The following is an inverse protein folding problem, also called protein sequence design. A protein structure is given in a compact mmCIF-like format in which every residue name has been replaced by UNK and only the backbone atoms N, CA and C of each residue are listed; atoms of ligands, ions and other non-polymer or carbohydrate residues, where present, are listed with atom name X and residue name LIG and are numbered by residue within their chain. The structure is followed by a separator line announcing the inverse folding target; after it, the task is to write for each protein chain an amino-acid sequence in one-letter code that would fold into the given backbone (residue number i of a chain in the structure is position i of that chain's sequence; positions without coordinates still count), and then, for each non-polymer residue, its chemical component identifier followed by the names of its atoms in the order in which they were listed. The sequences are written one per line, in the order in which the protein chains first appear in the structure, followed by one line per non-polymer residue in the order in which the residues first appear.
data_IF_837450950327
#
_entry.id   IF_837450950327
#
_cell.length_a   1.000
_cell.length_b   1.000
_cell.length_c   1.000
_cell.angle_alpha   90.00
_cell.angle_beta   90.00
_cell.angle_gamma   90.00
#
_symmetry.space_group_name_H-M   'P 1'
#
loop_
_entity.id
_entity.type
_entity.pdbx_description
1 polymer ?
#
# COMPACT_ATOMS: atom_id res chain seq x y z
N UNK A 1 -0.78 -4.17 73.37
CA UNK A 1 0.26 -4.26 72.31
C UNK A 1 -0.29 -4.65 71.51
N UNK A 2 -0.92 -4.60 70.19
CA UNK A 2 -2.08 -5.85 70.00
C UNK A 2 -3.00 -4.60 68.19
N UNK A 3 -2.03 -3.58 67.60
CA UNK A 3 -3.04 -2.76 66.49
C UNK A 3 -1.61 -3.06 65.27
N UNK A 4 -0.42 -2.85 65.27
CA UNK A 4 0.23 -2.48 64.01
C UNK A 4 0.64 -3.80 62.99
N UNK A 5 0.26 -4.97 63.25
CA UNK A 5 0.44 -5.60 62.15
C UNK A 5 -0.55 -6.21 61.13
N UNK A 6 -1.86 -5.48 60.93
CA UNK A 6 -2.84 -5.86 60.17
C UNK A 6 -2.85 -4.99 58.94
N UNK A 7 -2.10 -4.08 58.95
CA UNK A 7 -1.76 -3.20 57.96
C UNK A 7 -1.14 -3.62 56.59
N UNK A 8 0.53 -4.42 57.45
CA UNK A 8 1.14 -4.53 56.08
C UNK A 8 0.64 -6.10 55.59
N UNK A 9 -0.03 -6.84 55.83
CA UNK A 9 -0.45 -8.17 55.59
C UNK A 9 -1.90 -7.47 54.04
N UNK A 10 -2.34 -6.70 54.42
CA UNK A 10 -3.46 -5.91 53.40
C UNK A 10 -2.46 -5.33 51.86
N UNK A 11 -1.25 -4.76 52.22
CA UNK A 11 -0.42 -4.13 51.27
C UNK A 11 0.05 -5.07 50.63
N UNK A 12 0.64 -6.57 51.45
CA UNK A 12 1.36 -7.73 50.20
C UNK A 12 0.68 -8.35 49.44
N UNK A 13 -0.95 -8.64 50.30
CA UNK A 13 -1.78 -9.48 49.08
C UNK A 13 -2.06 -8.25 47.97
N UNK A 14 -2.20 -7.03 47.93
CA UNK A 14 -2.47 -5.96 47.29
C UNK A 14 -1.34 -6.23 45.86
N UNK A 15 -0.09 -5.95 46.76
CA UNK A 15 1.14 -6.25 45.51
C UNK A 15 1.14 -7.91 44.92
N UNK A 16 0.92 -8.58 45.48
CA UNK A 16 1.21 -9.96 45.04
C UNK A 16 -0.21 -10.09 43.81
N UNK A 17 -1.61 -9.96 43.94
CA UNK A 17 -2.39 -10.00 43.38
C UNK A 17 -2.32 -8.95 41.77
N UNK A 18 -1.75 -7.82 42.42
CA UNK A 18 -1.34 -7.21 40.87
C UNK A 18 -0.32 -7.83 40.28
N UNK A 19 0.76 -8.21 41.13
CA UNK A 19 2.21 -8.99 40.20
C UNK A 19 1.69 -10.31 39.04
N UNK A 20 0.35 -10.75 39.61
CA UNK A 20 -0.04 -12.07 39.26
C UNK A 20 -0.89 -11.34 38.03
N UNK A 21 -1.33 -10.49 38.54
CA UNK A 21 -2.35 -10.06 36.80
C UNK A 21 -1.61 -9.59 35.81
N UNK A 22 -0.59 -9.03 36.11
CA UNK A 22 0.92 -8.33 35.04
C UNK A 22 1.03 -9.65 34.23
N UNK A 23 1.89 -10.47 34.92
CA UNK A 23 2.50 -11.65 34.45
C UNK A 23 1.54 -12.33 33.58
N UNK A 24 0.23 -12.27 33.95
CA UNK A 24 -0.71 -13.01 32.96
C UNK A 24 -0.83 -12.17 31.83
N UNK A 25 -1.60 -11.19 31.89
CA UNK A 25 -1.62 -10.02 30.74
C UNK A 25 -0.57 -10.41 29.69
N UNK A 26 0.62 -10.08 30.48
CA UNK A 26 1.99 -10.06 29.63
C UNK A 26 2.59 -11.59 28.51
N UNK A 27 2.00 -12.55 29.65
CA UNK A 27 2.06 -14.04 28.90
C UNK A 27 0.41 -13.88 27.82
N UNK A 28 -0.31 -13.70 28.47
CA UNK A 28 -1.61 -13.43 26.93
C UNK A 28 -1.17 -12.40 25.45
N UNK A 29 -0.66 -11.66 26.21
CA UNK A 29 -0.19 -10.89 25.19
C UNK A 29 1.34 -11.58 23.71
N UNK A 30 1.73 -12.50 24.85
CA UNK A 30 2.88 -12.95 24.12
C UNK A 30 2.73 -13.72 23.25
N UNK A 31 1.65 -14.82 23.90
CA UNK A 31 0.29 -15.86 23.31
C UNK A 31 -0.05 -15.23 21.70
N UNK A 32 -0.78 -14.00 21.88
CA UNK A 32 -1.77 -13.64 20.63
C UNK A 32 -0.49 -13.21 19.44
N UNK A 33 0.91 -11.95 20.02
CA UNK A 33 1.76 -12.03 19.23
C UNK A 33 2.25 -13.27 18.12
N UNK A 34 2.09 -14.39 18.80
CA UNK A 34 2.70 -15.60 18.27
C UNK A 34 2.03 -16.03 17.53
N UNK A 35 0.38 -16.62 17.63
CA UNK A 35 -0.42 -16.87 17.06
C UNK A 35 -0.74 -16.11 15.47
N UNK A 36 -0.78 -14.60 15.49
CA UNK A 36 -0.56 -13.86 14.36
C UNK A 36 0.46 -13.78 13.57
N UNK A 37 1.77 -13.60 14.28
CA UNK A 37 2.95 -13.94 13.31
C UNK A 37 2.72 -15.59 12.44
N UNK A 38 2.63 -16.78 13.33
CA UNK A 38 2.03 -18.32 12.67
C UNK A 38 1.43 -18.00 11.50
N UNK A 39 0.38 -17.50 11.55
CA UNK A 39 -0.86 -17.26 10.91
C UNK A 39 -0.10 -16.43 9.73
N UNK A 40 0.51 -15.39 9.75
CA UNK A 40 1.07 -14.87 8.44
C UNK A 40 1.86 -15.35 7.95
N UNK A 41 3.24 -16.39 8.44
CA UNK A 41 3.97 -16.95 7.82
C UNK A 41 3.01 -18.01 7.06
N UNK A 42 2.34 -18.53 7.58
CA UNK A 42 1.28 -19.73 7.16
C UNK A 42 1.35 -19.29 5.65
N UNK A 43 0.17 -17.90 5.68
CA UNK A 43 0.31 -17.08 3.91
C UNK A 43 1.23 -16.98 3.14
N UNK A 44 2.45 -16.69 4.11
CA UNK A 44 3.40 -15.95 3.36
C UNK A 44 4.04 -17.26 2.41
N UNK A 45 4.24 -18.42 3.30
CA UNK A 45 5.04 -19.70 2.49
C UNK A 45 4.26 -20.46 1.85
N UNK A 46 4.16 -21.03 0.22
CA UNK A 46 3.66 -21.79 -0.62
C UNK A 46 5.10 -21.64 -1.61
N UNK A 47 5.20 -23.61 -2.37
CA UNK A 47 5.89 -23.52 -2.71
C UNK A 47 5.53 -23.22 -4.35
N UNK A 48 6.23 -22.63 -4.64
CA UNK A 48 6.44 -21.89 -6.49
C UNK A 48 5.63 -20.40 -6.22
N UNK A 49 4.78 -20.15 -4.84
CA UNK A 49 4.04 -18.52 -4.69
C UNK A 49 4.98 -18.19 -3.21
N UNK A 50 6.02 -17.55 -3.71
CA UNK A 50 6.37 -17.18 -2.51
C UNK A 50 5.90 -15.49 -2.00
N UNK A 51 5.02 -14.87 -0.88
CA UNK A 51 5.37 -13.99 -0.54
C UNK A 51 6.17 -13.99 1.01
N UNK A 52 7.32 -14.37 1.28
CA UNK A 52 7.85 -13.94 2.48
C UNK A 52 9.13 -13.06 2.49
N UNK A 53 8.81 -12.32 1.23
CA UNK A 53 9.15 -10.58 1.28
C UNK A 53 7.77 -9.95 2.05
N UNK A 54 6.87 -9.72 1.33
CA UNK A 54 6.02 -9.02 1.93
C UNK A 54 6.05 -9.28 3.42
N UNK A 55 5.89 -10.71 3.59
CA UNK A 55 5.63 -11.20 6.05
C UNK A 55 7.46 -10.36 6.25
N UNK A 56 8.41 -10.89 5.95
CA UNK A 56 9.59 -9.98 6.52
C UNK A 56 9.49 -8.39 6.51
N UNK A 57 9.13 -8.11 5.55
CA UNK A 57 8.79 -6.37 5.25
C UNK A 57 7.82 -5.51 6.78
N UNK A 58 6.26 -6.52 6.82
CA UNK A 58 5.14 -6.10 7.43
C UNK A 58 5.67 -6.92 8.39
N UNK A 59 5.86 -7.94 9.14
CA UNK A 59 6.19 -8.84 10.19
C UNK A 59 7.10 -7.93 10.99
N UNK A 60 8.14 -7.22 10.13
CA UNK A 60 9.59 -7.00 10.88
C UNK A 60 9.33 -6.03 12.36
N UNK A 61 8.48 -5.34 12.55
CA UNK A 61 8.20 -4.24 13.90
C UNK A 61 7.88 -5.30 14.83
N UNK A 62 7.05 -6.25 14.80
CA UNK A 62 6.64 -7.17 15.69
C UNK A 62 7.34 -8.07 16.22
N UNK A 63 8.25 -8.64 14.69
CA UNK A 63 9.51 -9.78 15.20
C UNK A 63 10.79 -9.39 15.77
N UNK A 64 11.00 -7.76 15.80
CA UNK A 64 11.54 -7.15 16.51
C UNK A 64 11.69 -7.31 18.12
N UNK A 65 12.81 -7.30 18.73
CA UNK A 65 13.00 -7.60 20.50
C UNK A 65 12.18 -6.13 20.83
N UNK A 66 12.57 -5.00 20.38
CA UNK A 66 12.48 -3.87 20.34
C UNK A 66 10.92 -3.26 20.22
N UNK A 67 10.05 -4.10 19.50
CA UNK A 67 8.73 -3.63 19.29
C UNK A 67 8.75 -2.79 17.84
N UNK A 68 7.29 -2.72 17.60
CA UNK A 68 7.05 -1.18 16.75
C UNK A 68 6.96 0.05 17.29
N UNK A 69 7.89 0.74 16.33
CA UNK A 69 7.86 2.41 16.92
C UNK A 69 7.62 3.12 15.89
N UNK A 70 7.35 4.43 16.69
CA UNK A 70 7.20 5.45 16.15
C UNK A 70 8.37 5.88 15.10
N UNK A 71 8.40 6.48 13.96
CA UNK A 71 9.51 6.68 12.82
C UNK A 71 9.68 8.40 13.53
N UNK A 72 10.73 8.99 13.34
CA UNK A 72 11.17 10.34 13.54
C UNK A 72 10.01 11.15 11.92
N UNK A 73 8.88 11.60 12.38
CA UNK A 73 7.90 12.43 11.46
C UNK A 73 8.58 13.78 11.06
N UNK A 74 9.56 13.98 12.27
CA UNK A 74 10.14 15.46 11.72
C UNK A 74 11.63 15.20 10.99
N UNK A 75 11.86 14.01 10.75
CA UNK A 75 12.50 13.70 9.62
C UNK A 75 12.00 14.54 8.55
N UNK A 76 13.40 15.23 7.50
CA UNK A 76 12.69 15.72 6.53
C UNK A 76 12.82 15.43 5.29
N UNK A 77 11.62 15.41 4.70
CA UNK A 77 11.14 14.74 3.66
C UNK A 77 12.20 14.00 3.34
N UNK A 78 12.13 12.57 2.83
CA UNK A 78 13.33 12.09 2.14
C UNK A 78 14.38 12.51 1.55
N UNK A 79 15.53 13.18 2.16
CA UNK A 79 16.55 14.40 1.53
C UNK A 79 16.57 13.89 0.55
N UNK A 80 16.17 15.13 -0.82
CA UNK A 80 16.93 15.23 -1.98
C UNK A 80 18.28 14.74 -2.37
N UNK A 81 18.69 13.63 -1.69
CA UNK A 81 19.78 12.62 -2.40
C UNK A 81 19.62 12.92 -4.23
N UNK A 82 20.88 13.28 -4.60
CA UNK A 82 21.43 13.65 -5.67
C UNK A 82 20.41 13.34 -6.54
N UNK A 83 19.19 14.13 -7.51
CA UNK A 83 18.44 13.66 -8.14
C UNK A 83 19.09 12.80 -9.13
N UNK A 84 18.72 11.39 -8.89
CA UNK A 84 18.93 10.27 -9.75
C UNK A 84 20.57 9.62 -9.22
N UNK A 85 20.92 8.90 -8.41
CA UNK A 85 21.46 7.72 -9.00
C UNK A 85 21.68 7.04 -10.39
N UNK A 86 22.58 6.47 -10.64
CA UNK A 86 22.58 5.71 -12.60
C UNK A 86 21.24 5.23 -12.74
N UNK A 87 20.91 5.93 -13.95
CA UNK A 87 19.74 5.53 -14.39
C UNK A 87 19.40 3.96 -14.18
N UNK A 88 20.05 2.96 -14.67
CA UNK A 88 19.68 1.59 -14.06
C UNK A 88 18.97 1.54 -12.91
N UNK A 89 19.31 2.23 -11.59
CA UNK A 89 18.73 2.18 -10.20
C UNK A 89 17.20 2.57 -10.54
N UNK A 90 16.09 3.29 -11.10
CA UNK A 90 15.02 3.91 -11.21
C UNK A 90 14.88 3.55 -12.61
N UNK A 91 15.40 3.31 -13.81
CA UNK A 91 14.64 3.12 -15.12
C UNK A 91 14.23 1.61 -15.04
N UNK A 92 13.08 0.87 -15.56
CA UNK A 92 12.69 -0.06 -16.07
C UNK A 92 12.51 0.18 -17.44
N UNK A 93 12.29 -0.68 -18.19
CA UNK A 93 11.53 -1.48 -19.44
C UNK A 93 9.69 -1.04 -19.24
N UNK A 94 9.17 -0.64 -20.10
CA UNK A 94 7.55 -0.94 -20.14
C UNK A 94 7.44 -1.93 -20.36
N UNK A 95 6.01 -2.03 -19.90
CA UNK A 95 5.74 -3.57 -20.46
C UNK A 95 4.07 -3.67 -20.20
N UNK A 96 3.07 -4.59 -21.19
CA UNK A 96 2.20 -4.94 -21.07
C UNK A 96 1.76 -6.28 -20.16
N UNK A 97 0.80 -5.81 -19.14
CA UNK A 97 0.54 -7.03 -18.11
C UNK A 97 -1.21 -7.65 -18.22
N UNK A 98 -1.88 -6.63 -19.19
CA UNK A 98 -3.04 -7.19 -19.55
C UNK A 98 -3.88 -6.27 -20.83
N UNK A 99 -4.58 -6.60 -21.76
CA UNK A 99 -4.82 -6.00 -22.88
C UNK A 99 -5.05 -4.19 -22.44
N UNK A 100 -5.14 -4.07 -21.43
CA UNK A 100 -6.07 -3.20 -20.98
C UNK A 100 -4.60 -1.82 -19.76
N UNK A 101 -3.78 -2.97 -19.84
CA UNK A 101 -3.26 -2.48 -18.58
C UNK A 101 -1.52 -2.76 -18.29
N UNK A 102 -0.62 -1.60 -18.52
CA UNK A 102 0.50 -1.20 -18.65
C UNK A 102 1.26 -1.06 -17.65
N UNK A 103 2.68 -1.63 -17.34
CA UNK A 103 3.53 -1.34 -16.36
C UNK A 103 4.21 0.18 -16.92
N UNK A 104 4.67 1.13 -16.04
CA UNK A 104 5.18 2.24 -16.78
C UNK A 104 5.99 2.86 -15.55
N UNK A 105 6.10 1.76 -14.20
CA UNK A 105 6.64 2.57 -12.93
C UNK A 105 8.25 2.44 -12.93
N UNK A 106 8.93 2.33 -11.85
CA UNK A 106 10.44 2.11 -11.79
C UNK A 106 10.83 0.37 -11.22
N UNK A 107 11.84 0.23 -10.74
CA UNK A 107 11.84 -1.22 -9.74
C UNK A 107 11.71 -1.01 -9.00
N UNK A 108 11.18 0.39 -8.17
CA UNK A 108 10.92 0.45 -6.59
C UNK A 108 9.37 0.77 -6.32
N UNK A 109 8.92 1.46 -7.77
CA UNK A 109 7.23 2.05 -7.54
C UNK A 109 6.73 1.67 -8.53
N UNK A 110 5.53 1.04 -8.12
CA UNK A 110 4.57 0.93 -9.70
C UNK A 110 3.86 2.39 -9.76
N UNK A 111 3.79 2.49 -11.38
CA UNK A 111 2.89 2.71 -12.18
C UNK A 111 1.79 2.13 -13.19
N UNK A 112 0.83 2.42 -13.15
CA UNK A 112 -0.17 1.60 -13.71
C UNK A 112 -0.79 2.57 -14.54
N UNK A 113 -0.83 2.24 -15.96
CA UNK A 113 -1.72 2.86 -16.87
C UNK A 113 -2.75 1.98 -17.51
N UNK A 114 -3.79 1.91 -17.09
CA UNK A 114 -4.89 1.56 -17.31
C UNK A 114 -5.63 2.49 -19.11
N UNK A 115 -5.41 1.58 -20.08
CA UNK A 115 -6.23 2.27 -21.68
C UNK A 115 -7.49 1.68 -21.08
N UNK A 116 -8.45 2.75 -21.84
CA UNK A 116 -9.88 2.91 -22.21
C UNK A 116 -10.51 2.78 -23.76
N UNK A 117 -11.52 3.06 -24.09
CA UNK A 117 -11.93 3.68 -25.33
C UNK A 117 -11.48 4.70 -25.45
N UNK A 118 -11.25 5.72 -24.25
CA UNK A 118 -11.90 7.30 -24.46
C UNK A 118 -10.10 8.20 -23.59
N UNK A 119 -9.11 7.21 -23.83
CA UNK A 119 -7.85 7.61 -22.68
C UNK A 119 -7.92 6.65 -21.91
N UNK A 120 -6.64 7.19 -21.25
CA UNK A 120 -5.59 6.31 -19.89
C UNK A 120 -5.98 6.89 -18.72
N UNK A 121 -6.33 6.29 -18.03
CA UNK A 121 -6.05 6.80 -16.30
C UNK A 121 -4.82 5.99 -16.12
N UNK A 122 -3.87 6.83 -14.75
CA UNK A 122 -2.96 6.58 -14.60
C UNK A 122 -3.03 6.27 -13.50
N UNK A 123 -2.35 5.56 -12.60
CA UNK A 123 -2.63 4.62 -11.12
C UNK A 123 -1.12 5.05 -10.70
N UNK A 124 -1.33 6.02 -9.66
CA UNK A 124 -0.07 6.72 -9.10
C UNK A 124 0.40 7.82 -10.46
N UNK A 125 2.14 8.36 -9.92
CA UNK A 125 2.55 9.59 -10.66
C UNK A 125 4.34 8.85 -10.87
N UNK A 126 4.58 8.37 -9.64
CA UNK A 126 5.95 8.03 -9.06
C UNK A 126 7.00 9.27 -8.81
N UNK A 127 8.09 9.27 -8.90
CA UNK A 127 8.87 10.06 -8.44
C UNK A 127 8.75 11.76 -10.29
N UNK A 128 8.96 13.00 -9.45
CA UNK A 128 9.15 13.95 -10.55
C UNK A 128 10.33 13.63 -11.47
N UNK A 129 11.90 13.42 -11.20
CA UNK A 129 12.51 13.19 -12.18
C UNK A 129 12.36 11.89 -13.04
N UNK A 130 11.44 11.28 -12.70
CA UNK A 130 11.58 10.02 -13.69
C UNK A 130 10.36 10.03 -14.17
N UNK A 131 8.92 10.95 -13.95
CA UNK A 131 7.68 10.83 -14.66
C UNK A 131 7.62 11.37 -15.98
N UNK A 132 8.55 12.00 -16.84
CA UNK A 132 8.49 12.22 -17.83
C UNK A 132 9.18 10.83 -19.09
N UNK A 133 10.38 10.40 -17.93
CA UNK A 133 10.98 9.07 -18.98
C UNK A 133 10.14 7.56 -18.67
N UNK A 134 9.72 7.26 -17.80
CA UNK A 134 9.18 6.39 -16.77
C UNK A 134 7.36 6.14 -17.65
N UNK A 135 6.54 7.52 -17.39
CA UNK A 135 5.94 7.33 -18.49
C UNK A 135 5.14 8.10 -19.49
N UNK A 136 6.01 9.52 -20.21
CA UNK A 136 5.70 9.52 -21.12
C UNK A 136 6.79 8.92 -22.59
N UNK A 137 7.76 8.58 -21.99
CA UNK A 137 8.04 7.76 -23.17
C UNK A 137 8.13 6.76 -22.80
N UNK A 138 7.80 5.92 -21.79
CA UNK A 138 7.29 4.33 -21.50
C UNK A 138 5.83 4.43 -22.34
N UNK A 139 4.93 5.14 -22.37
CA UNK A 139 3.68 5.00 -23.18
C UNK A 139 4.08 4.86 -24.39
N UNK A 140 4.96 6.18 -25.28
CA UNK A 140 5.27 5.88 -26.32
C UNK A 140 5.81 4.81 -26.98
N UNK A 141 7.13 4.15 -26.33
CA UNK A 141 7.50 2.83 -26.11
C UNK A 141 6.50 1.48 -26.47
N UNK A 142 4.84 1.82 -25.92
CA UNK A 142 4.30 0.97 -25.45
C UNK A 142 2.85 1.13 -26.82
N UNK A 143 3.45 2.31 -27.65
CA UNK A 143 2.72 2.57 -28.83
C UNK A 143 1.45 3.47 -28.58
N UNK A 144 1.21 3.97 -26.93
CA UNK A 144 0.23 4.85 -26.24
C UNK A 144 0.80 6.18 -26.92
N UNK A 145 -0.47 6.79 -27.15
CA UNK A 145 0.00 8.32 -26.67
C UNK A 145 -0.72 9.05 -25.98
N UNK A 146 0.49 9.45 -24.93
CA UNK A 146 0.41 10.36 -23.59
C UNK A 146 -0.49 11.60 -23.35
N UNK A 147 -0.91 11.97 -24.63
CA UNK A 147 -1.86 13.26 -24.39
C UNK A 147 -3.41 12.73 -24.80
N UNK A 148 -3.68 11.25 -24.04
CA UNK A 148 -4.54 10.63 -24.05
C UNK A 148 -4.65 10.29 -22.70
N UNK A 149 -3.44 10.77 -21.63
CA UNK A 149 -3.91 10.74 -20.30
C UNK A 149 -4.78 11.90 -19.64
N UNK A 150 -6.32 11.16 -19.09
CA UNK A 150 -7.12 12.22 -18.92
C UNK A 150 -7.52 11.92 -17.05
N UNK A 151 -7.10 10.79 -16.29
CA UNK A 151 -7.56 11.02 -15.20
C UNK A 151 -6.10 10.44 -14.20
N UNK A 152 -5.61 11.27 -13.06
CA UNK A 152 -4.38 10.09 -12.15
C UNK A 152 -5.08 9.89 -10.69
N UNK A 153 -4.98 8.57 -10.66
CA UNK A 153 -5.46 8.55 -9.17
C UNK A 153 -4.13 7.96 -8.34
N UNK A 154 -4.36 9.57 -7.22
CA UNK A 154 -3.41 8.85 -6.52
C UNK A 154 -3.72 8.28 -4.93
N UNK A 155 -2.93 7.08 -4.91
CA UNK A 155 -3.34 6.04 -3.83
C UNK A 155 -2.56 6.78 -2.57
N UNK A 156 -2.11 7.67 -2.45
CA UNK A 156 -1.83 7.90 -0.95
C UNK A 156 -0.40 9.44 -1.08
N UNK A 157 -0.72 10.14 -0.11
CA UNK A 157 0.35 11.16 0.05
C UNK A 157 1.42 10.79 0.39
N UNK A 158 2.15 10.17 -0.32
CA UNK A 158 3.85 10.22 -0.59
C UNK A 158 4.58 10.51 -1.96
N UNK A 159 5.67 10.88 -2.05
CA UNK A 159 6.13 11.35 -2.44
C UNK A 159 6.67 10.70 -3.62
N UNK A 160 6.65 9.57 -3.60
CA UNK A 160 7.19 8.44 -4.01
C UNK A 160 5.98 8.09 -4.93
N UNK A 161 4.23 8.40 -4.70
CA UNK A 161 3.31 8.05 -6.05
C UNK A 161 2.97 9.41 -6.51
N UNK A 162 3.13 10.56 -5.83
CA UNK A 162 3.00 12.02 -6.24
C UNK A 162 3.64 13.56 -6.97
N UNK A 163 4.59 13.08 -6.76
CA UNK A 163 5.80 13.71 -6.95
C UNK A 163 5.41 14.16 -8.46
N UNK A 164 5.12 13.17 -9.48
CA UNK A 164 5.06 13.01 -11.00
C UNK A 164 3.60 13.61 -11.13
N UNK A 165 2.75 13.76 -10.42
CA UNK A 165 1.36 14.76 -10.48
C UNK A 165 1.74 15.97 -10.97
N UNK A 166 2.49 16.64 -10.73
CA UNK A 166 2.59 18.30 -11.46
C UNK A 166 2.95 18.38 -12.53
N UNK A 167 3.73 17.69 -12.89
CA UNK A 167 4.46 17.52 -14.49
C UNK A 167 3.28 16.83 -15.32
N UNK A 168 2.34 15.87 -15.22
CA UNK A 168 1.29 15.33 -15.82
C UNK A 168 0.06 16.36 -15.56
N UNK A 169 -0.20 16.94 -14.71
CA UNK A 169 -0.81 18.48 -14.87
C UNK A 169 -0.82 19.09 -15.52
N UNK A 170 0.07 19.37 -15.66
CA UNK A 170 0.73 20.95 -16.44
C UNK A 170 0.99 20.54 -17.93
N UNK A 171 1.43 19.50 -18.19
CA UNK A 171 1.65 18.64 -19.41
C UNK A 171 0.50 18.17 -20.48
N UNK A 172 -0.25 17.34 -19.61
CA UNK A 172 -1.74 16.43 -20.27
C UNK A 172 -2.91 17.17 -19.68
N UNK A 173 -2.92 18.24 -19.30
CA UNK A 173 -4.01 18.63 -18.01
C UNK A 173 -4.90 17.59 -17.52
N UNK A 174 -4.35 16.54 -16.94
CA UNK A 174 -4.64 15.26 -16.75
C UNK A 174 -5.16 15.74 -15.56
N UNK A 175 -6.19 15.69 -15.02
CA UNK A 175 -7.18 15.56 -13.69
C UNK A 175 -6.53 14.53 -12.74
N UNK A 176 -6.26 15.19 -11.32
CA UNK A 176 -5.70 14.41 -10.41
C UNK A 176 -6.97 13.67 -9.13
N UNK A 177 -6.59 12.81 -9.02
CA UNK A 177 -7.82 12.01 -8.01
C UNK A 177 -7.35 11.83 -6.92
N UNK A 178 -7.43 12.74 -5.66
CA UNK A 178 -6.92 12.06 -4.54
C UNK A 178 -8.02 12.13 -2.89
N UNK A 179 -7.76 11.50 -2.15
CA UNK A 179 -9.25 11.69 -1.26
C UNK A 179 -8.58 12.72 -0.32
N UNK A 180 -10.27 13.67 0.44
CA UNK A 180 -10.22 14.53 0.45
C UNK A 180 -8.79 15.04 2.18
N UNK A 181 -9.09 13.53 2.85
CA UNK A 181 -7.91 13.53 3.58
C UNK A 181 -6.58 13.83 2.95
N UNK A 182 -5.95 12.70 2.66
CA UNK A 182 -4.82 13.21 1.84
C UNK A 182 -4.50 14.69 0.98
N UNK A 183 -5.41 15.15 0.13
CA UNK A 183 -5.00 16.57 0.02
C UNK A 183 -5.26 17.21 0.95
N UNK A 184 -6.19 17.44 2.27
CA UNK A 184 -5.49 18.18 3.53
C UNK A 184 -4.25 17.87 3.78
N UNK A 185 -3.72 16.37 4.06
CA UNK A 185 -2.53 16.48 4.40
C UNK A 185 -1.50 17.28 3.57
N UNK A 186 -1.33 16.90 2.45
CA UNK A 186 -0.40 17.35 1.39
C UNK A 186 -0.42 18.85 1.70
N UNK A 187 -1.04 19.54 1.92
CA UNK A 187 -1.06 20.88 2.28
C UNK A 187 0.11 20.91 3.52
N UNK A 188 -0.26 20.56 4.44
CA UNK A 188 0.86 20.46 5.83
C UNK A 188 1.92 19.80 5.71
N UNK A 189 2.38 18.96 4.14
CA UNK A 189 3.65 18.46 4.34
C UNK A 189 4.95 19.17 4.30
N UNK A 190 6.13 18.83 4.72
CA UNK A 190 7.32 19.48 4.75
C UNK A 190 7.67 19.67 3.42
N UNK A 191 6.98 19.06 2.52
CA UNK A 191 7.32 18.20 0.76
C UNK A 191 7.42 19.72 -0.01
N UNK A 192 8.44 19.92 -0.76
CA UNK A 192 8.87 21.10 -1.71
C UNK A 192 7.39 21.42 -2.52
N UNK A 193 7.09 22.90 -2.56
CA UNK A 193 5.39 23.24 -2.97
C UNK A 193 5.55 23.10 -4.49
N UNK A 194 6.60 23.16 -5.49
CA UNK A 194 6.72 23.28 -6.63
C UNK A 194 6.20 21.35 -7.04
N UNK A 195 6.23 20.12 -6.36
CA UNK A 195 6.19 19.18 -6.99
C UNK A 195 4.42 18.70 -6.18
N UNK A 196 3.99 19.84 -5.49
CA UNK A 196 2.56 19.76 -5.09
C UNK A 196 1.70 19.89 -6.36
N UNK A 197 0.96 18.81 -6.70
CA UNK A 197 -0.32 19.19 -7.85
C UNK A 197 -1.33 19.95 -6.69
N UNK A 198 -1.90 20.78 -8.16
CA UNK A 198 -3.01 21.75 -7.65
C UNK A 198 -4.18 20.86 -7.32
N UNK A 199 -5.08 21.03 -6.30
CA UNK A 199 -5.84 20.67 -5.29
C UNK A 199 -7.12 20.38 -7.11
N UNK A 200 -7.90 19.28 -7.12
CA UNK A 200 -8.75 18.74 -8.39
C UNK A 200 -9.43 18.04 -7.87
N UNK A 201 -9.83 16.59 -8.00
CA UNK A 201 -10.91 15.70 -8.13
C UNK A 201 -10.72 14.99 -6.54
N UNK A 202 -11.70 14.91 -5.49
CA UNK A 202 -11.80 14.13 -4.45
C UNK A 202 -12.29 13.30 -4.91
N UNK A 203 -11.75 12.25 -4.32
CA UNK A 203 -11.97 10.60 -4.02
C UNK A 203 -12.82 10.42 -2.65
N UNK A 204 -14.13 9.93 -3.21
CA UNK A 204 -15.12 9.15 -2.50
C UNK A 204 -15.02 7.46 -2.18
N UNK A 205 -14.87 7.13 -0.86
CA UNK A 205 -15.76 5.57 -1.22
C UNK A 205 -16.54 5.15 -1.54
N UNK A 206 -16.48 4.09 -2.31
CA UNK A 206 -17.13 3.39 -3.30
C UNK A 206 -17.08 4.52 -4.89
N UNK A 207 -16.77 5.59 -4.78
CA UNK A 207 -16.40 5.96 -6.05
C UNK A 207 -16.04 5.05 -7.52
N UNK A 208 -17.19 5.48 -8.29
CA UNK A 208 -16.55 4.90 -9.31
C UNK A 208 -15.99 6.34 -10.56
N UNK A 209 -15.10 5.73 -11.36
CA UNK A 209 -14.12 6.41 -12.05
C UNK A 209 -14.29 5.82 -13.15
N UNK A 210 -15.35 6.18 -14.62
CA UNK A 210 -15.85 5.93 -15.33
C UNK A 210 -15.02 6.76 -16.92
N UNK A 211 -14.03 6.33 -17.59
CA UNK A 211 -13.73 6.62 -19.06
C UNK A 211 -13.64 6.09 -19.87
N UNK A 212 -14.73 5.92 -20.92
CA UNK A 212 -15.49 4.93 -22.21
C UNK A 212 -15.74 3.70 -21.63
N UNK A 213 -15.16 2.66 -21.81
CA UNK A 213 -16.00 1.51 -21.42
C UNK A 213 -15.49 0.91 -20.71
N UNK A 214 -14.68 1.71 -19.45
CA UNK A 214 -14.07 0.99 -18.39
C UNK A 214 -14.22 1.84 -17.05
N UNK A 215 -14.54 1.01 -15.95
CA UNK A 215 -15.24 1.76 -14.98
C UNK A 215 -13.86 0.98 -13.64
N UNK A 216 -13.16 2.03 -13.26
CA UNK A 216 -12.75 1.53 -12.05
C UNK A 216 -13.31 2.23 -10.60
N UNK A 217 -13.06 1.53 -9.78
CA UNK A 217 -13.86 1.53 -8.38
C UNK A 217 -13.00 1.93 -6.92
N UNK A 218 -13.22 2.99 -6.63
CA UNK A 218 -12.09 3.70 -5.37
C UNK A 218 -12.76 3.35 -3.95
N UNK A 219 -11.67 3.23 -3.27
CA UNK A 219 -12.44 2.68 -1.63
C UNK A 219 -11.11 3.20 -1.00
N UNK A 220 -11.74 4.20 -0.18
CA UNK A 220 -10.78 4.56 0.79
C UNK A 220 -10.53 3.43 1.80
N UNK A 221 -9.37 3.60 1.94
CA UNK A 221 -8.70 2.48 2.99
C UNK A 221 -7.15 3.15 3.69
N UNK A 222 -7.99 3.78 4.84
CA UNK A 222 -7.02 4.43 5.87
C UNK A 222 -6.16 3.44 6.51
N UNK A 223 -4.37 3.58 6.87
CA UNK A 223 -3.76 3.31 8.00
C UNK A 223 -2.39 3.74 7.13
N UNK A 224 -2.02 3.46 6.19
CA UNK A 224 -0.94 4.05 5.79
C UNK A 224 -0.83 5.36 5.32
N UNK A 225 -1.71 5.97 5.09
CA UNK A 225 -2.34 7.34 4.92
C UNK A 225 -3.66 7.36 5.83
N UNK A 226 -4.27 8.76 6.11
CA UNK A 226 -5.32 9.30 6.73
C UNK A 226 -5.97 8.92 5.31
N UNK A 227 -5.46 8.59 4.17
CA UNK A 227 -6.42 9.17 2.94
C UNK A 227 -6.03 8.07 2.02
N UNK A 228 -5.36 7.20 1.89
CA UNK A 228 -5.04 5.94 1.59
C UNK A 228 -6.64 5.47 0.49
N UNK A 229 -6.42 5.09 -0.58
CA UNK A 229 -7.15 4.59 -1.92
C UNK A 229 -6.76 3.58 -2.27
N UNK A 230 -7.08 2.10 -2.47
CA UNK A 230 -7.47 0.74 -2.51
C UNK A 230 -8.42 0.81 -4.44
N UNK A 231 -7.76 0.03 -4.81
CA UNK A 231 -8.86 0.02 -6.60
C UNK A 231 -9.22 -0.82 -6.79
N UNK A 232 -10.15 -1.04 -7.36
CA UNK A 232 -10.81 -2.28 -8.51
C UNK A 232 -10.55 -1.72 -9.76
N UNK A 233 -9.82 -2.52 -10.31
CA UNK A 233 -9.70 -2.72 -12.00
C UNK A 233 -10.21 -3.82 -13.14
N UNK A 234 -10.85 -3.40 -13.97
CA UNK A 234 -11.28 -4.29 -14.70
C UNK A 234 -10.26 -4.88 -15.59
N UNK A 235 -10.17 -6.10 -16.04
CA UNK A 235 -8.91 -6.47 -16.97
C UNK A 235 -9.49 -7.40 -17.66
N UNK A 236 -8.52 -7.24 -18.87
CA UNK A 236 -8.93 -7.81 -20.48
C UNK A 236 -7.73 -8.61 -20.77
N UNK A 237 -7.83 -10.33 -20.78
CA UNK A 237 -7.02 -10.67 -21.21
C UNK A 237 -7.77 -11.67 -22.71
N UNK A 238 -8.09 -11.08 -23.79
CA UNK A 238 -8.37 -12.07 -24.87
C UNK A 238 -9.77 -11.54 -24.39
N UNK A 239 -10.58 -13.26 -24.77
CA UNK A 239 -11.77 -13.10 -24.16
C UNK A 239 -12.03 -12.93 -22.72
N UNK A 240 -10.75 -13.31 -21.79
CA UNK A 240 -10.98 -13.63 -20.48
C UNK A 240 -11.23 -12.25 -19.72
N UNK A 241 -11.99 -11.82 -18.70
CA UNK A 241 -12.37 -10.96 -17.80
C UNK A 241 -11.99 -11.35 -16.73
N UNK A 242 -10.92 -10.24 -15.94
CA UNK A 242 -11.02 -9.98 -14.82
C UNK A 242 -10.91 -9.40 -13.77
N UNK A 243 -10.22 -9.19 -12.44
CA UNK A 243 -10.18 -8.03 -11.53
C UNK A 243 -9.14 -7.49 -10.85
N UNK A 244 -7.96 -6.87 -11.17
CA UNK A 244 -7.55 -6.45 -10.35
C UNK A 244 -7.46 -5.54 -9.27
N UNK A 245 -7.16 -6.12 -7.99
CA UNK A 245 -7.44 -5.58 -6.67
C UNK A 245 -6.33 -4.86 -6.46
N UNK A 246 -6.13 -3.28 -6.32
CA UNK A 246 -4.77 -2.66 -5.92
C UNK A 246 -4.73 -2.47 -4.72
N UNK A 247 -3.47 -2.59 -4.00
CA UNK A 247 -3.43 -2.51 -2.61
C UNK A 247 -2.89 -1.09 -2.26
N UNK A 248 -3.85 -0.09 -1.57
CA UNK A 248 -2.78 1.65 -1.85
C UNK A 248 -1.63 1.69 -0.49
N UNK A 249 -1.35 1.20 0.21
CA UNK A 249 -0.18 1.62 0.95
C UNK A 249 0.67 0.41 1.22
N UNK A 250 2.24 0.37 1.66
CA UNK A 250 2.24 -0.82 2.55
C UNK A 250 2.86 0.12 4.40
N UNK A 251 2.94 -0.95 5.06
CA UNK A 251 2.72 -0.46 6.68
C UNK A 251 1.81 0.33 6.76
N UNK A 252 1.38 0.25 8.48
CA UNK A 252 0.88 1.09 8.58
C UNK A 252 1.73 2.30 9.12
N UNK A 253 1.64 3.89 9.22
CA UNK A 253 2.43 5.23 9.39
C UNK A 253 1.47 5.98 10.01
N UNK A 254 2.37 6.02 11.31
CA UNK A 254 1.65 7.37 12.41
C UNK A 254 1.96 8.62 11.53
N UNK A 255 2.74 8.86 11.03
CA UNK A 255 2.95 10.23 10.07
C UNK A 255 4.59 10.72 9.69
N UNK A 256 4.56 11.18 8.78
CA UNK A 256 5.45 11.07 7.49
C UNK A 256 6.22 12.89 7.35
N UNK A 257 6.86 12.90 7.01
CA UNK A 257 7.13 14.68 6.49
C UNK A 257 6.96 16.12 7.17
N UNK A 258 6.92 15.57 8.57
CA UNK A 258 6.18 17.25 9.45
C UNK A 258 4.88 16.91 9.90
N UNK A 259 4.43 15.78 9.19
CA UNK A 259 2.55 15.71 9.48
C UNK A 259 2.60 14.29 10.27
N UNK A 260 1.93 14.41 11.76
CA UNK A 260 1.21 13.42 12.25
C UNK A 260 -0.05 13.12 11.75
N UNK A 261 -0.32 11.98 11.08
CA UNK A 261 -1.61 11.43 10.70
C UNK A 261 -2.31 10.87 10.95
N UNK A 262 -1.79 9.91 12.46
CA UNK A 262 -2.98 9.29 13.87
C UNK A 262 -1.81 9.81 15.26
N UNK A 263 -3.14 9.48 15.93
CA UNK A 263 -3.28 10.29 17.32
C UNK A 263 -2.19 9.29 18.12
N UNK A 264 -2.00 8.15 17.69
CA UNK A 264 -1.21 6.91 18.26
C UNK A 264 -1.10 5.53 17.42
N UNK A 265 -0.11 4.88 17.59
CA UNK A 265 0.24 3.97 16.66
C UNK A 265 -1.30 2.54 16.95
N UNK A 266 -1.26 2.23 18.06
CA UNK A 266 -2.64 1.55 18.61
C UNK A 266 -4.27 1.89 17.48
N UNK A 267 -4.01 3.61 17.16
CA UNK A 267 -5.30 3.57 16.14
C UNK A 267 -4.98 3.39 14.82
N UNK A 268 -3.51 3.92 14.53
CA UNK A 268 -3.26 3.56 12.99
C UNK A 268 -3.12 2.02 12.86
N UNK A 269 -2.98 1.24 13.53
CA UNK A 269 -2.68 -0.78 13.39
C UNK A 269 -4.22 -0.77 13.49
N UNK A 270 -5.49 -0.01 14.55
CA UNK A 270 -6.66 -1.17 14.30
C UNK A 270 -7.21 -0.44 12.81
N UNK A 271 -7.03 0.93 12.33
CA UNK A 271 -7.60 1.36 11.61
C UNK A 271 -7.18 0.57 9.98
N UNK A 272 -5.64 0.68 9.73
CA UNK A 272 -5.02 -0.77 9.26
C UNK A 272 -5.62 -1.81 9.00
N UNK A 273 -5.54 -2.48 10.26
CA UNK A 273 -6.52 -3.68 10.01
C UNK A 273 -7.64 -3.66 9.49
N UNK A 274 -8.74 -2.89 10.03
CA UNK A 274 -10.07 -2.44 9.81
C UNK A 274 -9.94 -2.57 8.05
N UNK A 275 -9.09 -1.69 7.24
CA UNK A 275 -9.12 -1.68 6.17
C UNK A 275 -8.85 -2.65 5.22
N UNK A 276 -7.43 -3.78 5.55
CA UNK A 276 -6.83 -4.73 4.98
C UNK A 276 -8.30 -5.38 5.12
N UNK A 277 -9.01 -5.63 6.69
CA UNK A 277 -10.24 -6.65 6.19
C UNK A 277 -11.42 -6.34 5.15
N UNK A 278 -11.47 -4.96 5.21
CA UNK A 278 -12.38 -4.53 4.64
C UNK A 278 -12.59 -4.44 2.99
N UNK A 279 -10.90 -4.42 2.72
CA UNK A 279 -10.64 -4.26 1.38
C UNK A 279 -10.54 -5.69 0.72
N UNK A 280 -10.07 -6.85 1.67
CA UNK A 280 -10.19 -8.47 1.07
C UNK A 280 -11.73 -8.98 1.19
N UNK A 281 -12.68 -8.26 1.96
CA UNK A 281 -14.38 -8.25 1.61
C UNK A 281 -14.57 -7.70 -0.07
N UNK A 282 -14.19 -6.76 -0.13
CA UNK A 282 -14.81 -6.17 -1.10
C UNK A 282 -14.31 -6.60 -2.55
N UNK A 283 -12.98 -6.90 -2.56
CA UNK A 283 -12.12 -7.90 -3.83
C UNK A 283 -12.79 -9.02 -3.93
N UNK A 284 -13.10 -9.96 -2.58
CA UNK A 284 -13.79 -10.88 -2.82
C UNK A 284 -14.87 -11.14 -3.60
N UNK A 285 -15.90 -10.30 -3.58
CA UNK A 285 -17.03 -9.73 -3.43
C UNK A 285 -17.51 -9.52 -5.06
N UNK A 286 -15.98 -8.74 -5.42
CA UNK A 286 -15.71 -8.45 -6.70
C UNK A 286 -15.35 -9.68 -7.66
N UNK A 287 -15.20 -10.57 -7.21
CA UNK A 287 -14.18 -11.81 -8.24
C UNK A 287 -12.96 -11.25 -8.48
N UNK A 288 -12.20 -10.47 -7.28
CA UNK A 288 -11.14 -10.17 -7.65
C UNK A 288 -10.00 -11.59 -7.83
N UNK A 289 -9.09 -11.23 -8.65
CA UNK A 289 -8.09 -12.56 -9.43
C UNK A 289 -6.84 -12.09 -9.44
N UNK A 290 -6.53 -11.00 -9.52
CA UNK A 290 -5.04 -10.04 -9.84
C UNK A 290 -4.80 -9.40 -8.71
N UNK A 291 -3.91 -9.27 -8.15
CA UNK A 291 -3.42 -8.71 -6.75
C UNK A 291 -2.09 -7.88 -7.50
N UNK A 292 -2.22 -6.40 -7.61
CA UNK A 292 -1.22 -5.63 -8.21
C UNK A 292 -1.19 -4.62 -6.70
N UNK A 293 0.44 -4.63 -6.83
CA UNK A 293 1.10 -3.40 -5.61
C UNK A 293 1.23 -2.26 -5.83
N UNK A 294 1.76 -1.21 -5.08
CA UNK A 294 2.55 0.11 -5.08
C UNK A 294 4.09 -0.62 -5.55
N UNK A 295 4.43 -1.40 -5.04
CA UNK A 295 5.69 -1.87 -4.92
C UNK A 295 6.07 -3.14 -5.27
N UNK A 296 6.40 -3.08 -6.73
CA UNK A 296 6.90 -4.10 -7.74
C UNK A 296 7.25 -5.40 -6.91
N UNK A 297 8.37 -5.34 -6.06
CA UNK A 297 8.80 -6.42 -5.60
C UNK A 297 8.23 -7.50 -4.48
N UNK A 298 6.58 -6.66 -4.09
CA UNK A 298 5.59 -7.51 -3.66
C UNK A 298 4.74 -8.53 -4.11
N UNK A 299 4.46 -7.69 -5.52
CA UNK A 299 3.39 -8.85 -6.45
C UNK A 299 4.91 -9.57 -7.65
N UNK A 300 5.86 -8.81 -7.71
CA UNK A 300 6.75 -9.81 -8.50
C UNK A 300 6.38 -9.18 -9.69
N UNK A 301 5.70 -7.63 -9.84
CA UNK A 301 5.54 -7.50 -11.59
C UNK A 301 6.50 -7.39 -12.61
N UNK A 302 7.79 -7.10 -12.36
CA UNK A 302 8.57 -7.58 -13.13
C UNK A 302 9.17 -8.74 -13.61
N UNK A 303 8.88 -9.44 -12.74
CA UNK A 303 9.28 -10.98 -13.28
C UNK A 303 8.18 -11.62 -14.23
N UNK A 304 6.91 -11.32 -13.48
CA UNK A 304 5.72 -11.84 -14.11
C UNK A 304 5.61 -10.89 -15.76
N UNK A 305 5.98 -9.70 -15.72
CA UNK A 305 6.15 -8.84 -17.09
C UNK A 305 7.35 -9.61 -18.00
N UNK A 306 8.34 -9.85 -17.36
CA UNK A 306 9.56 -10.91 -18.26
C UNK A 306 8.44 -11.98 -18.58
N UNK A 307 8.04 -12.75 -17.44
CA UNK A 307 7.46 -14.11 -18.07
C UNK A 307 6.16 -14.13 -19.30
N UNK A 308 5.70 -13.05 -19.03
CA UNK A 308 4.37 -12.50 -20.43
C UNK A 308 4.96 -12.46 -21.73
N UNK A 309 6.09 -12.66 -22.14
CA UNK A 309 6.98 -12.46 -22.83
C UNK A 309 7.65 -14.02 -23.43
N UNK A 310 7.28 -14.54 -22.41
CA UNK A 310 7.60 -16.18 -23.19
C UNK A 310 5.97 -16.98 -23.12
N UNK A 311 4.56 -16.02 -22.84
CA UNK A 311 3.81 -16.71 -22.51
C UNK A 311 3.28 -16.94 -24.12
N UNK A 312 2.78 -18.55 -23.87
CA UNK A 312 2.32 -19.45 -25.55
C UNK A 312 0.92 -18.66 -25.76
N UNK A 313 0.68 -18.23 -27.13
CA UNK A 313 -0.98 -18.56 -27.20
C UNK A 313 -1.45 -19.12 -26.39
N UNK A 314 -3.07 -18.70 -25.61
CA UNK A 314 -4.11 -19.46 -24.84
C UNK A 314 -2.86 -20.13 -23.49
N UNK A 315 -1.78 -19.78 -23.26
CA UNK A 315 -1.57 -19.62 -21.79
C UNK A 315 -2.13 -18.75 -20.85
N UNK A 316 -1.77 -19.34 -19.86
CA UNK A 316 -2.44 -18.31 -18.66
C UNK A 316 -1.52 -17.34 -18.02
N UNK A 317 -2.46 -16.39 -17.98
CA UNK A 317 -1.71 -15.07 -17.67
C UNK A 317 -1.00 -15.31 -15.98
N UNK A 318 0.50 -15.03 -15.48
CA UNK A 318 0.67 -15.37 -14.16
C UNK A 318 1.04 -13.59 -13.48
N UNK A 319 -0.08 -13.08 -13.73
CA UNK A 319 -0.31 -11.73 -12.95
C UNK A 319 -1.85 -12.45 -12.15
N UNK A 320 -2.64 -13.77 -12.63
CA UNK A 320 -4.01 -14.16 -12.39
C UNK A 320 -3.76 -14.94 -11.29
N UNK A 321 -3.99 -14.84 -9.85
CA UNK A 321 -4.10 -15.53 -8.89
C UNK A 321 -4.74 -15.19 -7.66
N UNK A 322 -5.88 -16.16 -7.40
CA UNK A 322 -7.01 -15.45 -6.43
C UNK A 322 -6.10 -15.63 -5.30
N UNK A 323 -5.66 -16.80 -5.11
CA UNK A 323 -4.79 -17.09 -4.10
C UNK A 323 -3.65 -16.33 -3.58
N UNK A 324 -3.06 -15.82 -4.20
CA UNK A 324 -2.23 -14.90 -4.09
C UNK A 324 -2.37 -13.56 -3.04
N UNK A 325 -3.87 -13.14 -3.65
CA UNK A 325 -4.34 -12.01 -3.66
C UNK A 325 -5.01 -12.11 -1.77
N UNK A 326 -5.42 -12.96 -1.30
CA UNK A 326 -6.23 -13.58 -0.16
C UNK A 326 -5.01 -13.68 1.27
N UNK A 327 -3.86 -14.30 0.45
CA UNK A 327 -2.43 -14.28 0.99
C UNK A 327 -2.17 -13.17 1.53
N UNK A 328 -1.99 -12.15 0.34
CA UNK A 328 -0.99 -11.07 0.50
C UNK A 328 -2.16 -10.26 1.52
N UNK A 329 -3.28 -9.67 1.68
CA UNK A 329 -4.12 -9.24 2.50
C UNK A 329 -4.18 -9.88 3.91
N UNK A 330 -4.66 -11.30 3.82
CA UNK A 330 -3.68 -12.00 5.22
C UNK A 330 -2.99 -11.33 5.49
N UNK A 331 -1.37 -11.67 5.37
CA UNK A 331 0.03 -11.56 6.25
C UNK A 331 -0.15 -10.16 6.50
N UNK A 332 -0.99 -8.85 5.25
CA UNK A 332 -0.99 -7.04 6.28
C UNK A 332 -1.39 -7.59 7.44
N UNK A 333 -2.75 -7.82 7.68
CA UNK A 333 -3.54 -8.23 8.43
C UNK A 333 -3.08 -8.75 9.70
N UNK A 334 -2.85 -10.13 9.50
CA UNK A 334 -1.97 -10.74 10.70
C UNK A 334 -0.83 -10.33 11.30
N UNK A 335 0.02 -10.16 10.74
CA UNK A 335 1.20 -8.75 10.71
C UNK A 335 1.15 -7.41 11.68
N UNK A 336 -0.07 -6.89 11.23
CA UNK A 336 -0.33 -5.79 11.81
C UNK A 336 -1.19 -5.72 13.03
N UNK A 337 -1.69 -7.19 12.79
CA UNK A 337 -2.56 -7.61 14.69
C UNK A 337 -1.17 -7.92 15.72
N UNK A 338 -0.18 -8.31 15.21
CA UNK A 338 1.17 -9.34 15.58
C UNK A 338 1.24 -7.78 16.33
N UNK A 339 1.67 -6.97 15.21
CA UNK A 339 2.20 -5.23 16.07
C UNK A 339 1.28 -4.92 17.30
N UNK A 340 -0.02 -4.53 16.86
CA UNK A 340 -1.31 -4.73 18.02
C UNK A 340 -0.74 -5.04 18.94
N UNK A 341 -1.04 -6.33 19.23
CA UNK A 341 -0.68 -6.70 20.35
C UNK A 341 0.80 -6.53 21.20
N UNK A 342 1.70 -6.37 20.07
CA UNK A 342 3.23 -6.41 20.85
C UNK A 342 3.08 -5.04 21.90
N UNK A 343 2.62 -4.13 21.18
CA UNK A 343 2.24 -2.85 21.68
C UNK A 343 1.47 -2.83 22.90
N UNK A 344 0.71 -3.76 23.65
CA UNK A 344 -0.29 -3.83 24.33
C UNK A 344 0.33 -4.87 25.30
N UNK A 345 1.20 -5.91 24.89
CA UNK A 345 1.96 -6.86 25.53
C UNK A 345 2.88 -6.28 26.94
#
# INVERSE_FOLDING_TARGET
MTKRYMASLFCALFFLAWIAIDANAQASGKAAVQSHLAAAKAAAYEPGNDLTTLYDTVCAPALSDRGPREPDIQALAESRAPQTGPRSEWHTEPGKAFDNLYYIGSPFQSTWAVTTSEGIILIDSGYDYSAKELITDGLKKLHLDPTQIKYVVLTHVHGDRFYGARYLQDTYKARIIMSEADWNVMTRTNDPSELKPKKDMVATDGMKLTLGDTTLTLYITPGHTPGTISILVPLKDGNERHVGAVWGGINADVGRNGVRYFPSMAETFKTWIASARRFQDIAAKANADVYLTLHPFYDKALDKLHALNFRKPGGPNPFVSKDNLNRFLTIIRECTEAELARINS
#
